data_IF_434048666657
#
_entry.id   IF_434048666657
#
_cell.length_a   1.000
_cell.length_b   1.000
_cell.length_c   1.000
_cell.angle_alpha   90.00
_cell.angle_beta   90.00
_cell.angle_gamma   90.00
#
_symmetry.space_group_name_H-M   'P 1'
#
loop_
_entity.id
_entity.type
_entity.pdbx_description
1 polymer ?
#
# COMPACT_ATOMS: atom_id res chain seq x y z
N UNK A 1 -14.89 7.87 16.01
CA UNK A 1 -14.25 9.23 16.55
C UNK A 1 -13.89 10.01 15.22
N UNK A 2 -14.33 11.28 14.82
CA UNK A 2 -13.81 11.64 13.46
C UNK A 2 -12.97 12.61 13.78
N UNK A 3 -11.75 12.95 13.43
CA UNK A 3 -11.31 14.30 13.11
C UNK A 3 -10.81 14.51 11.67
N UNK A 4 -11.49 15.77 11.39
CA UNK A 4 -11.02 16.09 10.22
C UNK A 4 -10.26 17.61 10.05
N UNK A 5 -9.39 17.79 8.77
CA UNK A 5 -8.83 18.83 8.58
C UNK A 5 -9.08 20.25 8.08
N UNK A 6 -9.21 20.97 9.18
CA UNK A 6 -10.23 22.26 8.68
C UNK A 6 -9.85 22.67 7.07
N UNK A 7 -10.54 23.14 6.17
CA UNK A 7 -10.87 23.06 5.04
C UNK A 7 -9.16 24.44 5.11
N UNK A 8 -9.68 25.32 5.12
CA UNK A 8 -8.12 26.27 4.88
C UNK A 8 -6.91 25.86 5.13
N UNK A 9 -6.61 24.61 6.26
CA UNK A 9 -5.77 23.64 6.67
C UNK A 9 -5.05 22.98 5.03
N UNK A 10 -6.23 22.51 4.64
CA UNK A 10 -5.90 21.79 3.68
C UNK A 10 -5.33 22.11 2.28
N UNK A 11 -5.91 23.77 2.17
CA UNK A 11 -5.42 24.41 1.29
C UNK A 11 -4.19 24.97 1.03
N UNK A 12 -4.12 25.66 2.12
CA UNK A 12 -2.58 25.91 2.70
C UNK A 12 -1.11 24.85 2.58
N UNK A 13 -1.75 23.84 3.22
CA UNK A 13 -0.78 22.48 2.81
C UNK A 13 -0.85 21.92 1.55
N UNK A 14 -1.36 21.98 0.69
CA UNK A 14 -1.40 21.46 -1.25
C UNK A 14 -0.61 22.74 -1.66
N UNK A 15 -1.12 24.14 -1.19
CA UNK A 15 -0.65 25.08 -1.89
C UNK A 15 1.36 25.38 -1.31
N UNK A 16 1.81 25.13 -0.33
CA UNK A 16 3.06 24.69 0.54
C UNK A 16 3.74 23.14 -0.59
N UNK A 17 3.00 22.49 -0.93
CA UNK A 17 3.75 21.24 -1.48
C UNK A 17 3.49 21.44 -2.70
N UNK A 18 2.85 21.93 -3.62
CA UNK A 18 2.60 23.00 -4.83
C UNK A 18 4.18 24.00 -5.07
N UNK A 19 3.81 24.62 -4.56
CA UNK A 19 5.12 25.97 -3.96
C UNK A 19 6.67 25.14 -3.81
N UNK A 20 6.33 24.26 -3.28
CA UNK A 20 7.70 23.84 -2.82
C UNK A 20 8.34 23.11 -4.13
N UNK A 21 7.24 22.36 -5.18
CA UNK A 21 7.98 21.67 -6.16
C UNK A 21 8.18 22.55 -7.72
N UNK A 22 7.41 23.59 -7.10
CA UNK A 22 7.65 25.04 -8.59
C UNK A 22 8.96 25.86 -7.93
N UNK A 23 9.67 26.02 -6.60
CA UNK A 23 10.22 26.61 -6.54
C UNK A 23 11.29 25.58 -6.41
N UNK A 24 11.69 24.25 -6.90
CA UNK A 24 12.89 23.41 -6.97
C UNK A 24 12.72 23.63 -8.78
N UNK A 25 11.90 23.80 -9.32
CA UNK A 25 12.04 23.90 -11.05
C UNK A 25 12.97 25.31 -11.27
N UNK A 26 12.61 26.15 -10.38
CA UNK A 26 13.41 27.82 -10.44
C UNK A 26 14.87 27.70 -9.77
N UNK A 27 15.28 26.74 -8.96
CA UNK A 27 15.99 27.04 -8.32
C UNK A 27 16.81 25.86 -8.17
N UNK A 28 16.71 24.78 -8.62
CA UNK A 28 17.24 22.89 -9.10
C UNK A 28 17.43 22.57 -7.36
N UNK A 29 17.71 23.24 -6.54
CA UNK A 29 17.71 22.88 -4.94
C UNK A 29 16.77 23.57 -4.16
N UNK A 30 16.45 23.17 -3.07
CA UNK A 30 16.15 23.79 -2.04
C UNK A 30 16.94 23.50 -0.45
N UNK A 31 16.67 24.04 0.17
CA UNK A 31 17.70 24.06 1.49
C UNK A 31 17.20 22.63 2.53
N UNK A 32 18.02 22.06 3.26
CA UNK A 32 17.36 21.07 3.68
C UNK A 32 16.26 21.17 4.93
N UNK A 33 16.77 22.38 5.81
CA UNK A 33 15.76 22.80 6.33
C UNK A 33 14.37 23.01 5.89
N UNK A 34 14.25 23.68 4.35
CA UNK A 34 12.88 23.79 3.62
C UNK A 34 12.16 22.20 3.73
N UNK A 35 12.97 21.17 3.59
CA UNK A 35 12.28 20.10 3.42
C UNK A 35 11.64 19.36 4.45
N UNK A 36 13.01 20.01 5.94
CA UNK A 36 12.03 19.47 7.12
C UNK A 36 10.79 19.86 7.13
N UNK A 37 10.91 21.04 7.21
CA UNK A 37 9.60 21.86 7.44
C UNK A 37 8.21 21.66 6.87
N UNK A 38 8.15 20.94 5.24
CA UNK A 38 7.26 20.51 4.90
C UNK A 38 6.88 19.28 4.99
N UNK A 39 8.12 17.99 5.40
CA UNK A 39 7.99 17.05 5.92
C UNK A 39 6.84 17.20 7.27
N UNK A 40 7.53 17.79 8.15
CA UNK A 40 6.99 18.25 9.12
C UNK A 40 5.34 18.69 9.17
N UNK A 41 5.23 19.64 8.40
CA UNK A 41 3.72 20.00 7.72
C UNK A 41 2.76 19.01 6.92
N UNK A 42 3.32 17.98 6.27
CA UNK A 42 2.39 16.75 5.49
C UNK A 42 2.51 15.66 6.60
N UNK A 43 3.54 15.56 7.86
CA UNK A 43 2.97 14.55 8.82
C UNK A 43 2.18 15.02 9.57
N UNK A 44 1.67 16.40 9.92
CA UNK A 44 0.49 16.71 10.76
C UNK A 44 -0.78 16.78 10.21
N UNK A 45 -1.15 16.26 8.16
CA UNK A 45 -1.98 16.41 7.49
C UNK A 45 -1.97 14.92 7.35
N UNK A 46 -0.94 14.00 8.08
CA UNK A 46 -1.51 12.23 7.69
C UNK A 46 -1.73 11.91 8.84
N UNK A 47 -1.87 12.57 10.22
CA UNK A 47 -2.75 12.40 11.54
C UNK A 47 -4.20 11.97 10.95
N UNK A 48 -4.77 13.03 9.68
CA UNK A 48 -5.83 12.67 9.68
C UNK A 48 -6.40 11.87 7.85
N UNK A 49 -5.30 11.76 7.03
CA UNK A 49 -5.21 10.61 6.39
C UNK A 49 -3.30 9.66 6.40
N UNK A 50 -3.91 9.11 7.17
CA UNK A 50 -2.78 7.55 7.41
C UNK A 50 -2.28 7.09 6.25
N UNK A 51 -3.39 6.81 5.36
CA UNK A 51 -2.94 6.24 4.03
C UNK A 51 -1.61 6.71 3.12
N UNK A 52 -1.38 8.33 3.46
CA UNK A 52 -0.76 8.97 2.22
C UNK A 52 0.86 8.67 3.21
N UNK A 53 0.49 7.68 4.04
CA UNK A 53 1.98 8.36 4.82
C UNK A 53 3.29 7.19 4.09
N UNK A 54 2.79 5.93 3.30
CA UNK A 54 4.47 5.48 2.20
C UNK A 54 4.94 6.38 0.97
N UNK A 55 3.99 7.95 0.80
CA UNK A 55 4.68 9.02 -0.18
C UNK A 55 5.57 9.56 0.91
N UNK A 56 5.40 9.77 2.02
CA UNK A 56 6.76 10.42 2.78
C UNK A 56 7.97 9.12 2.99
N UNK A 57 8.14 8.11 1.83
CA UNK A 57 9.04 7.29 2.23
C UNK A 57 10.29 8.02 1.08
N UNK A 58 9.89 8.62 0.07
CA UNK A 58 11.10 9.36 -1.09
C UNK A 58 11.45 10.70 -0.54
N UNK A 59 10.49 11.74 0.32
CA UNK A 59 11.44 12.34 1.13
C UNK A 59 12.40 12.45 2.39
N UNK A 60 11.83 11.26 3.02
CA UNK A 60 13.17 10.43 3.95
C UNK A 60 14.17 9.73 3.57
N UNK A 61 14.34 9.39 2.39
CA UNK A 61 15.53 8.21 2.00
C UNK A 61 16.04 9.96 1.14
N UNK A 62 15.21 10.87 0.71
CA UNK A 62 16.39 12.11 -0.18
C UNK A 62 17.10 12.82 1.01
N UNK A 63 16.32 12.99 1.99
CA UNK A 63 17.23 14.18 3.34
C UNK A 63 17.76 13.03 4.12
N UNK A 64 18.16 11.69 4.27
CA UNK A 64 18.85 11.04 4.97
C UNK A 64 20.22 11.48 5.14
N UNK A 65 20.72 11.29 6.29
CA UNK A 65 22.41 11.46 6.70
C UNK A 65 22.38 12.85 6.36
N UNK A 66 21.71 14.10 5.75
CA UNK A 66 22.08 15.17 5.32
C UNK A 66 21.82 15.72 6.78
N UNK A 67 23.01 16.60 7.18
CA UNK A 67 23.08 17.17 8.37
C UNK A 67 22.83 18.92 8.36
N UNK A 68 23.33 19.04 7.01
CA UNK A 68 24.00 20.90 7.16
C UNK A 68 22.32 21.52 6.29
N UNK A 69 21.69 22.45 7.39
CA UNK A 69 20.62 22.86 7.42
C UNK A 69 20.62 23.96 6.09
N UNK A 70 21.06 24.74 5.41
CA UNK A 70 21.02 25.19 4.24
C UNK A 70 22.05 25.02 3.10
N UNK A 71 22.11 23.23 3.11
CA UNK A 71 22.58 22.69 1.99
C UNK A 71 21.51 22.47 1.08
N UNK A 72 21.95 22.92 0.26
CA UNK A 72 20.70 22.55 -1.05
C UNK A 72 20.25 21.25 -1.46
N UNK A 73 19.13 20.42 -1.32
CA UNK A 73 18.53 19.06 -2.18
C UNK A 73 17.76 19.69 -2.99
N UNK A 74 18.29 18.81 -4.47
CA UNK A 74 17.22 18.46 -5.30
C UNK A 74 16.31 17.44 -5.22
N UNK A 75 15.07 17.94 -5.92
CA UNK A 75 13.85 16.90 -6.02
C UNK A 75 14.39 16.26 -7.23
N UNK A 76 14.03 14.84 -6.93
CA UNK A 76 14.34 13.75 -7.92
C UNK A 76 12.45 13.54 -8.67
N UNK A 77 12.76 12.67 -9.07
CA UNK A 77 11.09 12.41 -9.93
C UNK A 77 9.89 11.51 -8.98
N UNK A 78 10.77 10.68 -8.20
CA UNK A 78 9.70 9.98 -7.14
C UNK A 78 9.36 10.73 -6.18
N UNK A 79 9.88 11.81 -5.61
CA UNK A 79 9.70 12.41 -4.56
C UNK A 79 8.53 13.28 -5.29
N UNK A 80 8.62 14.18 -6.37
CA UNK A 80 7.72 15.17 -6.93
C UNK A 80 6.89 14.15 -7.51
N UNK A 81 6.50 12.83 -8.06
CA UNK A 81 5.26 11.95 -8.15
C UNK A 81 4.42 11.91 -6.42
N UNK A 82 5.22 11.32 -5.54
CA UNK A 82 4.68 11.31 -4.43
C UNK A 82 3.95 12.20 -3.16
N UNK A 83 4.85 13.85 -3.65
CA UNK A 83 4.27 15.03 -3.00
C UNK A 83 3.21 15.54 -3.89
N UNK A 84 2.76 15.36 -5.44
CA UNK A 84 1.78 15.65 -6.54
C UNK A 84 0.37 14.78 -6.07
N UNK A 85 0.96 13.31 -5.76
CA UNK A 85 -0.06 12.36 -5.13
C UNK A 85 -0.89 12.64 -3.84
N UNK A 86 0.53 12.91 -2.77
CA UNK A 86 -0.16 13.71 -1.60
C UNK A 86 -1.68 14.95 -1.70
N UNK A 87 -0.93 15.88 -2.58
CA UNK A 87 -1.49 17.23 -2.85
C UNK A 87 -2.68 16.51 -3.28
N UNK A 88 -2.81 15.91 -4.77
CA UNK A 88 -4.14 15.51 -5.27
C UNK A 88 -5.37 14.56 -4.64
N UNK A 89 -4.90 14.11 -2.84
CA UNK A 89 -5.71 13.74 -1.73
C UNK A 89 -6.18 14.45 -1.19
N UNK A 90 -5.53 15.42 -1.19
CA UNK A 90 -5.90 16.63 -0.07
C UNK A 90 -6.84 17.82 -0.57
N UNK A 91 -6.84 17.72 -1.95
CA UNK A 91 -7.37 18.19 -2.91
C UNK A 91 -8.95 17.68 -3.14
N UNK A 92 -8.92 16.07 -3.67
CA UNK A 92 -10.25 15.53 -3.99
C UNK A 92 -10.72 15.63 -2.87
N UNK A 93 -10.53 15.84 -0.97
CA UNK A 93 -10.98 15.10 -0.12
C UNK A 93 -11.28 16.48 0.66
N UNK A 94 -11.38 17.25 -0.20
CA UNK A 94 -11.71 18.85 0.94
C UNK A 94 -13.31 19.18 1.71
N UNK A 95 -13.25 18.80 2.87
CA UNK A 95 -14.14 19.07 3.74
C UNK A 95 -14.35 17.76 5.16
N UNK A 96 -14.25 16.28 4.52
CA UNK A 96 -14.01 15.72 5.80
C UNK A 96 -13.10 14.40 5.71
N UNK A 97 -12.05 14.68 6.08
CA UNK A 97 -11.01 13.39 5.93
C UNK A 97 -11.59 13.05 7.86
N UNK A 98 -12.37 11.46 7.40
CA UNK A 98 -12.58 10.64 8.48
C UNK A 98 -11.33 9.71 8.95
N UNK A 99 -10.94 10.15 9.82
CA UNK A 99 -9.97 9.09 10.59
C UNK A 99 -11.30 7.83 11.44
N UNK A 100 -11.27 6.75 10.31
CA UNK A 100 -12.48 5.73 10.82
C UNK A 100 -11.55 4.68 11.82
N UNK A 101 -12.60 4.69 13.32
CA UNK A 101 -11.25 3.92 14.34
C UNK A 101 -11.38 2.13 13.27
N UNK A 102 -10.34 1.92 13.07
CA UNK A 102 -10.13 0.79 12.32
C UNK A 102 -9.92 -0.34 13.41
N UNK A 103 -10.95 -0.23 14.58
CA UNK A 103 -10.93 -1.48 15.43
C UNK A 103 -12.16 -1.99 14.88
N UNK A 104 -11.88 -3.35 14.34
CA UNK A 104 -12.89 -4.02 13.96
C UNK A 104 -12.41 -5.51 14.09
N UNK A 105 -12.56 -6.84 14.29
CA UNK A 105 -12.02 -8.23 14.35
C UNK A 105 -12.20 -8.82 12.91
N UNK A 106 -11.44 -9.98 12.77
CA UNK A 106 -11.66 -10.79 11.50
C UNK A 106 -13.07 -11.15 11.61
N UNK A 107 -13.92 -11.17 12.54
CA UNK A 107 -15.16 -11.99 12.63
C UNK A 107 -16.24 -10.92 12.21
N UNK A 108 -15.88 -9.50 11.93
CA UNK A 108 -16.87 -8.72 11.60
C UNK A 108 -16.25 -8.03 10.08
N UNK A 109 -15.80 -9.17 8.92
CA UNK A 109 -15.15 -8.80 7.70
C UNK A 109 -16.15 -8.89 7.17
N UNK A 110 -16.38 -8.32 6.13
CA UNK A 110 -17.57 -8.52 4.85
C UNK A 110 -16.60 -9.69 3.98
N UNK A 111 -15.25 -9.31 3.96
CA UNK A 111 -14.58 -10.68 3.06
C UNK A 111 -13.23 -11.01 3.61
N UNK A 112 -13.09 -12.61 3.76
CA UNK A 112 -12.41 -13.08 3.97
C UNK A 112 -11.13 -13.11 3.57
N UNK A 113 -9.92 -13.08 2.96
CA UNK A 113 -8.86 -13.76 2.13
C UNK A 113 -7.57 -13.96 2.53
N UNK A 114 -7.14 -15.08 2.62
CA UNK A 114 -6.09 -16.14 2.86
C UNK A 114 -4.91 -16.28 1.54
N UNK A 115 -3.49 -15.26 1.81
CA UNK A 115 -2.44 -15.25 0.91
C UNK A 115 -1.28 -15.98 1.67
N UNK A 116 -1.25 -16.62 0.82
CA UNK A 116 0.70 -17.10 0.73
C UNK A 116 1.68 -16.63 -0.85
N UNK A 117 2.53 -16.98 -0.65
CA UNK A 117 3.31 -16.85 -1.83
C UNK A 117 5.17 -18.18 -1.17
N UNK A 118 5.00 -18.41 -2.59
CA UNK A 118 6.35 -19.10 -2.79
C UNK A 118 7.74 -19.19 -3.05
N UNK A 119 8.84 -19.45 -3.79
CA UNK A 119 10.10 -18.94 -4.55
C UNK A 119 9.14 -19.23 -5.87
N UNK A 120 8.43 -20.03 -6.27
CA UNK A 120 7.91 -20.23 -7.30
C UNK A 120 6.28 -19.20 -7.86
N UNK A 121 5.46 -19.46 -7.04
CA UNK A 121 4.08 -18.65 -7.24
C UNK A 121 3.52 -17.97 -6.08
N UNK A 122 2.58 -17.65 -6.76
CA UNK A 122 1.78 -16.96 -5.31
C UNK A 122 0.27 -16.95 -5.22
N UNK A 123 -0.23 -16.82 -4.36
CA UNK A 123 -1.61 -17.84 -3.74
C UNK A 123 -2.51 -17.15 -3.14
N UNK A 124 -3.93 -16.72 -3.55
CA UNK A 124 -5.05 -16.22 -2.36
C UNK A 124 -6.19 -16.79 -2.54
N UNK A 125 -7.05 -17.03 -1.63
CA UNK A 125 -8.32 -17.91 -1.81
C UNK A 125 -9.38 -17.23 -1.01
N UNK A 126 -10.72 -17.02 -1.09
CA UNK A 126 -11.83 -16.66 -0.38
C UNK A 126 -12.95 -17.70 -0.38
N UNK A 127 -12.62 -18.08 1.31
CA UNK A 127 -13.69 -19.36 1.18
C UNK A 127 -15.29 -18.95 0.99
N UNK A 128 -15.50 -17.56 1.52
CA UNK A 128 -16.91 -16.84 1.38
C UNK A 128 -17.38 -17.07 -0.06
N UNK A 129 -16.28 -16.74 -1.12
CA UNK A 129 -16.55 -16.91 -2.55
C UNK A 129 -16.24 -18.43 -3.17
N UNK A 130 -15.52 -18.97 -2.46
CA UNK A 130 -15.31 -20.23 -2.62
C UNK A 130 -14.38 -20.47 -4.26
N UNK A 131 -13.22 -19.48 -4.15
CA UNK A 131 -12.54 -19.06 -4.83
C UNK A 131 -11.00 -18.96 -4.90
N UNK A 132 -10.15 -19.55 -5.35
CA UNK A 132 -8.42 -19.72 -5.20
C UNK A 132 -8.07 -18.81 -6.34
N UNK A 133 -6.86 -18.00 -6.43
CA UNK A 133 -6.46 -18.12 -7.54
C UNK A 133 -4.64 -17.68 -6.96
N UNK A 134 -4.00 -18.25 -8.18
CA UNK A 134 -2.43 -18.56 -8.38
C UNK A 134 -1.78 -18.16 -9.80
N UNK A 135 -0.97 -17.99 -9.44
CA UNK A 135 0.56 -17.27 -10.51
C UNK A 135 1.83 -17.36 -10.47
N UNK A 136 2.83 -17.46 -10.97
CA UNK A 136 4.05 -17.68 -11.21
C UNK A 136 4.39 -16.53 -10.45
N UNK A 137 5.65 -16.60 -10.23
CA UNK A 137 6.43 -15.01 -9.39
C UNK A 137 6.49 -14.28 -10.72
N UNK A 138 6.37 -12.86 -10.37
CA UNK A 138 7.29 -12.27 -11.61
C UNK A 138 8.81 -11.67 -10.93
N UNK A 139 9.19 -11.01 -11.99
CA UNK A 139 10.54 -10.54 -11.74
C UNK A 139 11.13 -9.79 -10.80
N UNK A 140 11.69 -10.35 -9.39
CA UNK A 140 12.15 -9.45 -8.88
C UNK A 140 12.73 -7.54 -9.14
N UNK A 141 11.97 -6.58 -8.14
CA UNK A 141 13.03 -5.18 -8.94
C UNK A 141 14.08 -5.53 -8.69
N UNK A 142 15.00 -4.61 -8.98
CA UNK A 142 16.53 -4.03 -8.40
C UNK A 142 16.46 -3.59 -7.26
N UNK A 143 15.59 -2.89 -6.73
CA UNK A 143 15.41 -1.78 -5.32
C UNK A 143 15.02 -2.96 -4.57
N UNK A 144 14.65 -4.49 -4.77
CA UNK A 144 14.41 -5.08 -3.49
C UNK A 144 15.19 -6.18 -3.79
N UNK A 145 15.95 -7.06 -2.33
CA UNK A 145 16.68 -7.80 -2.21
C UNK A 145 16.66 -9.16 -3.54
N UNK A 146 17.58 -9.76 -3.78
CA UNK A 146 17.16 -11.04 -4.60
C UNK A 146 16.77 -12.03 -3.43
N UNK A 147 16.00 -12.89 -4.09
CA UNK A 147 15.39 -14.12 -2.99
C UNK A 147 14.16 -13.94 -2.03
N UNK A 148 13.91 -12.63 -2.30
CA UNK A 148 12.91 -11.64 -0.73
C UNK A 148 11.53 -12.56 -1.17
N UNK A 149 11.24 -13.63 0.04
CA UNK A 149 10.07 -14.57 -0.75
C UNK A 149 8.94 -12.94 0.25
N UNK A 150 9.41 -12.38 1.25
CA UNK A 150 8.60 -10.99 2.04
C UNK A 150 7.74 -10.10 0.60
N UNK A 151 8.62 -9.86 -0.68
CA UNK A 151 8.30 -9.49 -1.44
C UNK A 151 6.77 -9.81 -2.13
N UNK A 152 7.50 -10.90 -2.46
CA UNK A 152 6.32 -11.79 -2.89
C UNK A 152 4.93 -12.45 -2.23
N UNK A 153 5.36 -12.05 -1.01
CA UNK A 153 4.07 -11.94 0.42
C UNK A 153 3.44 -10.76 0.24
N UNK A 154 4.05 -9.38 0.23
CA UNK A 154 3.40 -8.59 0.04
C UNK A 154 2.48 -8.12 -1.26
N UNK A 155 3.32 -8.64 -1.87
CA UNK A 155 2.70 -8.32 -3.57
C UNK A 155 1.13 -9.03 -3.58
N UNK A 156 1.25 -10.65 -2.99
CA UNK A 156 0.17 -10.65 -3.20
C UNK A 156 -1.37 -10.69 -2.31
N UNK A 157 -0.79 -9.83 -0.97
CA UNK A 157 -1.61 -8.78 -0.29
C UNK A 157 -2.09 -8.06 -1.40
N UNK A 158 -1.65 -7.36 -1.89
CA UNK A 158 -1.81 -6.13 -3.25
C UNK A 158 -2.60 -6.87 -4.09
N UNK A 159 -2.55 -8.05 -5.08
CA UNK A 159 -2.93 -8.39 -5.42
C UNK A 159 -4.52 -8.84 -5.82
N UNK A 160 -4.56 -9.49 -3.82
CA UNK A 160 -6.15 -10.20 -3.05
C UNK A 160 -6.58 -8.85 -3.06
N UNK A 161 -6.28 -7.78 -2.63
CA UNK A 161 -6.71 -6.28 -2.55
C UNK A 161 -7.26 -5.53 -3.60
N UNK A 162 -6.44 -5.68 -5.05
CA UNK A 162 -6.82 -5.60 -6.60
C UNK A 162 -7.99 -5.93 -6.96
N UNK A 163 -8.47 -7.46 -6.23
CA UNK A 163 -9.37 -8.25 -6.51
C UNK A 163 -10.59 -7.80 -5.59
N UNK A 164 -10.46 -8.18 -4.82
CA UNK A 164 -11.30 -7.60 -3.84
C UNK A 164 -12.51 -6.23 -3.84
N UNK A 165 -11.19 -5.56 -4.81
CA UNK A 165 -11.34 -3.92 -5.07
C UNK A 165 -12.58 -4.10 -6.35
N UNK A 166 -12.40 -5.13 -7.27
CA UNK A 166 -13.35 -5.37 -8.64
C UNK A 166 -14.97 -5.47 -8.18
N UNK A 167 -14.91 -6.67 -6.77
CA UNK A 167 -16.50 -7.41 -6.55
C UNK A 167 -17.13 -5.80 -6.37
N UNK A 168 -18.48 -6.02 -6.74
CA UNK A 168 -19.55 -5.08 -6.78
C UNK A 168 -20.89 -5.83 -6.13
N UNK A 169 -21.26 -5.06 -4.78
CA UNK A 169 -20.27 -3.68 -3.95
C UNK A 169 -18.93 -4.35 -3.79
N UNK A 170 -17.73 -3.54 -3.71
CA UNK A 170 -16.87 -4.08 -2.56
C UNK A 170 -16.78 -4.10 -1.46
N UNK A 171 -15.92 -4.93 -0.69
CA UNK A 171 -16.22 -5.17 0.97
C UNK A 171 -16.11 -3.63 1.29
N UNK A 172 -16.69 -3.42 2.74
CA UNK A 172 -15.94 -2.36 2.97
C UNK A 172 -15.12 -2.80 4.38
N UNK A 173 -15.08 -3.78 4.90
CA UNK A 173 -13.92 -4.37 6.17
C UNK A 173 -14.11 -5.76 5.34
N UNK A 174 -12.32 -5.61 4.98
CA UNK A 174 -11.62 -6.51 3.87
C UNK A 174 -10.61 -6.77 5.33
N UNK A 175 -10.90 -7.97 5.09
CA UNK A 175 -9.74 -9.30 6.24
C UNK A 175 -8.56 -10.05 5.03
N UNK A 176 -7.55 -9.69 5.30
CA UNK A 176 -6.38 -10.42 4.75
C UNK A 176 -5.56 -11.43 5.30
N UNK A 177 -5.81 -12.26 5.54
CA UNK A 177 -4.65 -13.46 6.52
C UNK A 177 -3.07 -13.74 5.66
N UNK A 178 -1.83 -13.39 6.36
CA UNK A 178 -0.77 -13.88 5.35
C UNK A 178 -0.01 -14.42 6.72
N UNK A 179 1.10 -15.42 6.84
CA UNK A 179 1.75 -16.04 7.69
C UNK A 179 3.33 -15.45 7.86
N UNK A 180 3.32 -14.05 6.99
CA UNK A 180 4.14 -13.42 7.08
C UNK A 180 4.36 -12.21 7.87
N UNK A 181 4.72 -12.05 9.07
CA UNK A 181 4.51 -11.40 10.36
C UNK A 181 5.58 -9.68 9.56
N UNK A 182 6.11 -9.81 8.67
CA UNK A 182 7.11 -8.75 8.07
C UNK A 182 6.05 -8.09 7.09
N UNK A 183 5.05 -8.72 6.44
CA UNK A 183 3.55 -8.26 5.60
C UNK A 183 2.72 -7.89 6.21
N UNK A 184 2.34 -8.70 7.62
CA UNK A 184 1.20 -7.87 8.39
C UNK A 184 1.87 -6.73 8.94
N UNK A 185 2.96 -6.76 9.24
CA UNK A 185 4.13 -4.70 9.98
C UNK A 185 4.06 -3.90 9.07
N UNK A 186 4.06 -3.86 7.52
CA UNK A 186 3.92 -2.95 6.69
C UNK A 186 3.12 -2.54 6.05
N UNK A 187 1.76 -3.85 6.24
CA UNK A 187 0.71 -2.90 5.75
C UNK A 187 -0.32 -2.32 7.12
N UNK A 188 0.31 -2.89 8.60
CA UNK A 188 -0.18 -2.17 9.68
C UNK A 188 0.42 -0.69 9.99
N UNK A 189 1.74 -0.40 9.65
CA UNK A 189 2.56 0.87 9.82
C UNK A 189 2.24 1.95 8.98
N UNK A 190 2.03 1.39 7.81
CA UNK A 190 2.06 1.78 6.10
C UNK A 190 3.64 2.67 6.18
N UNK A 191 4.42 1.44 6.58
CA UNK A 191 6.14 2.13 6.17
C UNK A 191 6.24 1.30 5.75
N UNK A 192 7.11 1.20 4.91
CA UNK A 192 8.13 0.56 4.12
C UNK A 192 9.96 0.94 3.81
N UNK A 193 10.96 0.03 3.89
CA UNK A 193 11.48 0.41 3.46
C UNK A 193 11.80 0.29 2.08
N UNK A 194 13.15 0.85 1.52
CA UNK A 194 12.95 0.85 -0.35
C UNK A 194 12.84 -0.64 -1.06
N UNK A 195 11.95 -0.39 -2.25
CA UNK A 195 11.49 -1.67 -2.84
C UNK A 195 10.42 -2.26 -2.56
N UNK A 196 9.55 -1.98 -0.88
CA UNK A 196 8.86 -1.98 -0.90
C UNK A 196 7.28 -1.14 -0.67
N UNK A 197 8.20 0.43 -0.93
CA UNK A 197 6.83 1.21 -0.68
C UNK A 197 6.06 1.54 -1.89
N UNK A 198 6.45 0.58 -3.41
CA UNK A 198 5.93 0.85 -4.36
C UNK A 198 4.39 0.02 -3.77
N UNK A 199 4.24 -1.35 -3.76
CA UNK A 199 3.38 -1.71 -3.14
C UNK A 199 2.40 -1.37 -2.45
N UNK A 200 2.82 -0.50 -1.30
CA UNK A 200 2.12 -0.24 0.01
C UNK A 200 1.57 1.16 -0.61
N UNK A 201 1.95 1.93 -1.54
CA UNK A 201 1.67 3.36 -2.28
C UNK A 201 0.82 2.85 -3.05
N UNK A 202 0.41 1.35 -4.21
CA UNK A 202 -0.49 0.96 -5.16
C UNK A 202 -1.73 0.97 -4.42
N UNK A 203 -1.58 -0.26 -2.70
CA UNK A 203 -2.64 -0.52 -2.01
C UNK A 203 -3.41 0.60 -1.50
N UNK A 204 -2.70 1.58 -0.83
CA UNK A 204 -3.37 2.89 -0.54
C UNK A 204 -3.98 3.75 -1.38
N UNK A 205 -3.60 3.70 -2.89
CA UNK A 205 -4.44 4.41 -3.65
C UNK A 205 -5.69 3.94 -3.86
N UNK A 206 -5.67 1.61 -4.12
CA UNK A 206 -6.87 1.32 -4.11
C UNK A 206 -8.05 1.52 -3.08
N UNK A 207 -7.11 1.52 -1.49
CA UNK A 207 -8.41 2.10 -0.52
C UNK A 207 -8.38 3.06 -0.59
N UNK A 208 -8.31 4.10 -0.82
CA UNK A 208 -8.58 5.54 -0.50
C UNK A 208 -9.58 4.84 -1.78
N UNK A 209 -9.79 5.03 -3.28
CA UNK A 209 -10.79 4.81 -4.61
C UNK A 209 -11.77 4.24 -4.22
N UNK A 210 -11.91 3.17 -2.96
CA UNK A 210 -12.87 1.90 -2.55
C UNK A 210 -13.63 2.02 -1.32
N UNK A 211 -12.38 3.11 -0.71
CA UNK A 211 -13.54 3.23 0.74
C UNK A 211 -13.10 1.29 1.30
N UNK A 212 -12.49 0.86 0.98
CA UNK A 212 -12.21 -0.26 1.78
C UNK A 212 -10.99 -0.28 2.99
N UNK A 213 -11.90 -0.99 4.13
CA UNK A 213 -11.00 -0.88 5.73
C UNK A 213 -10.34 -2.21 5.54
N UNK A 214 -9.17 -2.05 5.09
CA UNK A 214 -8.33 -3.63 5.06
C UNK A 214 -7.57 -3.17 6.58
N UNK A 215 -7.78 -4.81 6.83
CA UNK A 215 -6.71 -5.28 8.26
C UNK A 215 -6.05 -6.36 7.39
N UNK A 216 -4.46 -6.49 7.66
CA UNK A 216 -3.74 -7.36 7.17
C UNK A 216 -3.27 -8.12 8.64
N UNK A 217 -3.85 -9.84 8.84
CA UNK A 217 -3.51 -10.40 9.94
C UNK A 217 -2.25 -11.32 9.74
N UNK A 218 -1.80 -11.61 10.99
CA UNK A 218 -0.87 -12.87 11.24
C UNK A 218 -1.90 -14.01 11.18
N UNK A 219 -1.60 -15.76 10.16
CA UNK A 219 -2.22 -16.31 10.54
C UNK A 219 -0.96 -17.44 11.04
N UNK A 220 -0.67 -18.47 10.89
CA UNK A 220 0.10 -19.70 11.53
C UNK A 220 0.67 -20.49 10.05
N UNK A 221 1.09 -20.47 9.42
CA UNK A 221 2.02 -21.03 7.69
C UNK A 221 1.44 -22.77 8.08
N UNK A 222 0.83 -23.34 8.92
CA UNK A 222 0.15 -25.09 9.28
C UNK A 222 -1.70 -24.85 8.89
N UNK A 223 -1.89 -24.13 9.28
CA UNK A 223 -2.90 -23.89 8.92
C UNK A 223 -3.37 -22.70 7.91
N UNK A 224 -2.63 -22.36 6.82
CA UNK A 224 -2.90 -21.75 5.71
C UNK A 224 -2.61 -22.69 4.71
N UNK A 225 -3.20 -23.91 4.37
CA UNK A 225 -3.00 -25.01 3.57
C UNK A 225 -3.43 -24.71 2.52
N UNK A 226 -4.49 -24.16 2.41
CA UNK A 226 -4.83 -24.24 0.75
C UNK A 226 -4.18 -23.01 -0.11
N UNK A 227 -4.26 -21.37 0.71
CA UNK A 227 -2.82 -20.73 0.35
C UNK A 227 -1.71 -21.25 -0.35
N UNK A 228 -0.87 -22.06 0.47
CA UNK A 228 0.43 -22.70 0.42
C UNK A 228 -0.01 -23.56 -0.87
N UNK A 229 -0.52 -24.40 -0.76
CA UNK A 229 -1.03 -25.43 -2.19
C UNK A 229 -0.50 -24.20 -2.94
N UNK A 230 -2.02 -23.59 -3.21
CA UNK A 230 -2.18 -22.52 -4.29
C UNK A 230 -1.02 -21.82 -4.73
N UNK A 231 0.07 -21.16 -3.59
CA UNK A 231 0.92 -20.70 -4.29
C UNK A 231 2.35 -21.18 -4.70
N UNK A 232 2.25 -22.87 -4.66
CA UNK A 232 3.13 -23.80 -4.92
C UNK A 232 2.38 -24.33 -6.21
N UNK A 233 1.26 -23.88 -6.87
CA UNK A 233 1.13 -24.52 -7.74
C UNK A 233 0.02 -25.62 -7.63
N UNK A 234 0.28 -26.46 -6.37
CA UNK A 234 -0.36 -27.69 -5.79
C UNK A 234 -1.83 -28.01 -5.71
N UNK A 235 -2.36 -27.77 -7.66
CA UNK A 235 -4.29 -27.70 -6.94
C UNK A 235 -4.61 -28.89 -6.77
N UNK A 236 -4.39 -30.10 -6.66
CA UNK A 236 -5.23 -31.47 -6.32
C UNK A 236 -4.90 -31.17 -4.99
N UNK A 237 -4.34 -30.57 -4.39
CA UNK A 237 -3.86 -30.58 -3.22
C UNK A 237 -5.13 -29.29 -2.15
N UNK A 238 -5.01 -28.38 -2.51
CA UNK A 238 -6.24 -26.88 -2.84
C UNK A 238 -7.35 -28.03 -3.04
N UNK A 239 -7.38 -28.65 -3.68
CA UNK A 239 -9.18 -29.53 -3.73
C UNK A 239 -9.14 -30.69 -3.04
N UNK A 240 -7.98 -31.16 -2.44
CA UNK A 240 -7.88 -32.12 -0.70
C UNK A 240 -8.58 -31.42 0.40
N UNK A 241 -8.70 -30.26 0.75
CA UNK A 241 -9.23 -29.09 1.73
C UNK A 241 -10.06 -28.77 0.79
N UNK A 242 -10.11 -28.39 0.05
CA UNK A 242 -11.66 -27.90 -0.67
C UNK A 242 -12.25 -28.21 -1.83
N UNK A 243 -13.13 -29.33 -1.51
CA UNK A 243 -13.52 -29.71 -3.16
C UNK A 243 -14.17 -29.64 -4.30
N UNK A 244 -15.18 -28.08 -3.77
CA UNK A 244 -15.82 -27.22 -4.60
C UNK A 244 -15.06 -25.96 -4.87
N UNK A 245 -13.42 -26.20 -4.51
CA UNK A 245 -12.49 -24.99 -5.17
C UNK A 245 -12.85 -24.58 -6.58
N UNK A 246 -13.02 -23.03 -6.83
CA UNK A 246 -12.75 -22.63 -8.12
C UNK A 246 -11.67 -22.16 -7.80
N UNK A 247 -10.57 -22.90 -9.16
CA UNK A 247 -9.17 -21.83 -9.35
C UNK A 247 -8.84 -21.35 -10.45
N UNK A 248 -8.42 -19.95 -10.25
CA UNK A 248 -8.57 -19.63 -11.27
C UNK A 248 -7.14 -18.29 -11.34
N UNK A 249 -6.53 -18.26 -12.73
CA UNK A 249 -5.13 -17.10 -12.75
C UNK A 249 -5.43 -15.89 -12.48
N UNK A 250 -3.97 -15.19 -11.91
CA UNK A 250 -4.30 -13.84 -12.13
C UNK A 250 -2.93 -13.51 -12.64
N UNK A 251 -2.89 -11.93 -13.05
CA UNK A 251 -0.96 -11.71 -13.81
C UNK A 251 -1.10 -10.64 -12.43
N UNK A 252 0.14 -10.92 -11.51
CA UNK A 252 0.94 -10.11 -10.62
C UNK A 252 0.52 -8.44 -10.47
N UNK A 253 0.19 -7.59 -9.45
CA UNK A 253 0.16 -6.44 -9.45
C UNK A 253 1.51 -5.63 -10.08
N UNK A 254 1.06 -4.52 -11.21
CA UNK A 254 2.29 -3.64 -11.38
C UNK A 254 1.88 -2.33 -10.84
N UNK A 255 3.31 -2.51 -9.74
CA UNK A 255 3.13 -1.12 -8.77
C UNK A 255 3.10 0.43 -9.51
N UNK A 256 2.35 0.96 -10.32
CA UNK A 256 2.25 1.73 -10.92
C UNK A 256 1.65 3.48 -10.44
N UNK A 257 1.93 3.60 -9.34
CA UNK A 257 1.57 4.66 -8.95
C UNK A 257 1.76 5.93 -9.82
N UNK A 258 0.79 6.55 -10.61
CA UNK A 258 0.91 7.27 -11.53
C UNK A 258 1.08 7.36 -13.14
N UNK A 259 1.00 5.79 -13.40
CA UNK A 259 0.56 5.64 -14.65
C UNK A 259 -0.71 6.53 -15.30
N UNK A 260 -0.72 7.35 -15.90
CA UNK A 260 -2.01 7.94 -16.53
C UNK A 260 -2.74 6.82 -17.50
N UNK A 261 -3.83 6.78 -17.35
CA UNK A 261 -4.51 5.66 -18.17
C UNK A 261 -4.10 6.35 -19.88
N UNK A 262 -3.59 5.49 -20.09
CA UNK A 262 -3.54 5.42 -22.20
C UNK A 262 -4.80 5.38 -22.53
#
# INVERSE_FOLDING_TARGET
MTISLPTESSVALISAIRAFIDDTDSHRRQPLKRWQRLIGWINWGLNVQPLLRPALQSCYAKISGKTHPHAGVSLNRDVRRDLEWIASIFQRHTGVHVLRSRIWHATEADLTIFCDASLSGMGFWSPQMNSGFCCDCPAIPEDVPAGCIFWYEALTVLAALEWAATLQPPPRRLAIFSDNMNTVQIFDSLRATTGYNKVLLSACDILISSDIDLRVWHIPGTTNTIADALSRGLLSVAHQYAPTLQIFTFIPPRCTLGASPS
#
